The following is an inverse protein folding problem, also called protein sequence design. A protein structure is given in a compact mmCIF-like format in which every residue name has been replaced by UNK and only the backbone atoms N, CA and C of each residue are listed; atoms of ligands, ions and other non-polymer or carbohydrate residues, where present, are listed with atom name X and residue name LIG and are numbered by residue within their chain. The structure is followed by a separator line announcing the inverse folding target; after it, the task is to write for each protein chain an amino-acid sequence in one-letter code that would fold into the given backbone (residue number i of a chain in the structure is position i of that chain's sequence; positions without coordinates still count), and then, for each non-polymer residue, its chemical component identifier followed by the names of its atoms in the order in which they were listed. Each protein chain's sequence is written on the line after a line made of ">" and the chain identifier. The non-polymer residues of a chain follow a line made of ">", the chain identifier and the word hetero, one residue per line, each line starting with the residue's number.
data_IF_866490334908
#
_entry.id   IF_866490334908
#
_cell.length_a   1.000
_cell.length_b   1.000
_cell.length_c   1.000
_cell.angle_alpha   90.00
_cell.angle_beta   90.00
_cell.angle_gamma   90.00
#
_symmetry.space_group_name_H-M   'P 1'
#
loop_
_entity.id
_entity.type
_entity.pdbx_description
1 polymer ?
#
# COMPACT_ATOMS: atom_id res chain seq x y z
N UNK A 1 -7.35 -9.15 -47.43
CA UNK A 1 -7.39 -10.84 -48.15
C UNK A 1 -8.46 -10.53 -47.10
N UNK A 2 -9.53 -11.61 -47.76
CA UNK A 2 -10.81 -11.50 -47.07
C UNK A 2 -10.90 -12.96 -45.98
N UNK A 3 -10.96 -12.72 -44.80
CA UNK A 3 -11.19 -14.10 -44.30
C UNK A 3 -12.70 -13.70 -43.63
N UNK A 4 -13.52 -15.33 -44.23
CA UNK A 4 -14.62 -15.61 -44.19
C UNK A 4 -14.85 -16.28 -42.70
N UNK A 5 -16.03 -15.58 -41.51
CA UNK A 5 -16.17 -16.36 -40.35
C UNK A 5 -17.34 -17.69 -40.29
N UNK A 6 -16.59 -18.59 -40.25
CA UNK A 6 -17.45 -20.09 -40.16
C UNK A 6 -18.37 -20.26 -39.02
N UNK A 7 -19.48 -19.86 -38.56
CA UNK A 7 -19.93 -19.90 -37.46
C UNK A 7 -20.33 -21.39 -37.04
N UNK A 8 -19.88 -22.11 -36.34
CA UNK A 8 -20.21 -23.59 -35.78
C UNK A 8 -21.18 -23.15 -34.13
N UNK A 9 -22.40 -23.51 -34.88
CA UNK A 9 -23.79 -23.16 -33.86
C UNK A 9 -23.77 -24.56 -33.07
N UNK A 10 -23.09 -24.86 -31.58
CA UNK A 10 -23.29 -26.37 -31.05
C UNK A 10 -24.39 -26.25 -29.77
N UNK A 11 -25.55 -26.86 -30.38
CA UNK A 11 -26.81 -27.10 -29.73
C UNK A 11 -26.73 -27.89 -28.22
N UNK A 12 -26.65 -27.53 -27.21
CA UNK A 12 -26.43 -27.94 -26.00
C UNK A 12 -27.91 -28.35 -25.14
N UNK A 13 -28.55 -29.67 -24.96
CA UNK A 13 -29.12 -30.74 -24.66
C UNK A 13 -29.12 -30.50 -23.22
N UNK A 14 -30.10 -30.21 -21.91
CA UNK A 14 -30.10 -30.09 -21.28
C UNK A 14 -31.09 -30.84 -20.65
N UNK A 15 -31.17 -32.59 -19.86
CA UNK A 15 -32.40 -32.90 -19.39
C UNK A 15 -32.40 -32.59 -18.09
N UNK A 16 -33.70 -32.29 -17.69
CA UNK A 16 -34.30 -32.25 -16.43
C UNK A 16 -34.38 -33.21 -15.29
N UNK A 17 -33.87 -32.70 -14.09
CA UNK A 17 -33.73 -33.76 -13.13
C UNK A 17 -35.01 -33.22 -12.12
N UNK A 18 -35.98 -34.04 -11.59
CA UNK A 18 -36.97 -34.13 -10.95
C UNK A 18 -36.18 -33.87 -9.31
N UNK A 19 -36.74 -33.27 -8.66
CA UNK A 19 -36.33 -33.36 -7.28
C UNK A 19 -37.26 -33.26 -5.85
N UNK A 20 -38.23 -34.38 -5.58
CA UNK A 20 -38.79 -34.11 -4.88
C UNK A 20 -38.61 -33.69 -3.04
N UNK A 21 -39.57 -32.63 -2.87
CA UNK A 21 -39.53 -32.72 -0.99
C UNK A 21 -40.54 -32.59 -0.39
N UNK A 22 -40.07 -33.63 0.72
CA UNK A 22 -40.78 -34.30 1.60
C UNK A 22 -40.79 -33.22 2.49
N UNK A 23 -41.98 -32.86 3.53
CA UNK A 23 -42.15 -32.23 4.51
C UNK A 23 -41.70 -32.58 5.88
N UNK A 24 -41.46 -31.98 6.93
CA UNK A 24 -41.71 -32.58 8.09
C UNK A 24 -41.84 -31.34 9.04
N UNK A 25 -42.93 -31.38 9.92
CA UNK A 25 -43.45 -30.17 10.40
C UNK A 25 -42.56 -29.68 11.85
N UNK A 26 -42.41 -29.17 12.97
CA UNK A 26 -41.80 -28.64 14.43
C UNK A 26 -41.75 -27.38 14.89
N UNK A 27 -43.14 -27.33 15.62
CA UNK A 27 -43.30 -26.67 17.12
C UNK A 27 -43.21 -25.42 16.93
N UNK A 28 -43.94 -24.11 17.29
CA UNK A 28 -43.73 -23.16 17.81
C UNK A 28 -43.89 -23.35 19.68
N UNK A 29 -43.06 -22.40 20.10
CA UNK A 29 -42.94 -21.67 21.65
C UNK A 29 -42.81 -20.81 21.95
N UNK A 30 -43.93 -19.75 22.07
CA UNK A 30 -43.60 -18.13 22.82
C UNK A 30 -43.89 -18.54 23.93
N UNK A 31 -42.73 -17.73 24.96
CA UNK A 31 -42.79 -16.87 26.12
C UNK A 31 -41.95 -15.67 26.59
N UNK A 32 -42.59 -14.97 27.07
CA UNK A 32 -42.56 -13.61 27.38
C UNK A 32 -41.67 -13.30 28.58
N UNK A 33 -41.42 -12.44 28.70
CA UNK A 33 -40.09 -12.30 29.30
C UNK A 33 -40.42 -11.31 31.10
N UNK A 34 -39.74 -11.31 32.37
CA UNK A 34 -40.18 -10.40 33.15
C UNK A 34 -39.01 -9.45 33.46
N UNK A 35 -39.82 -8.20 34.10
CA UNK A 35 -39.34 -7.29 33.93
C UNK A 35 -38.16 -6.86 35.30
N UNK A 36 -37.31 -5.51 35.35
CA UNK A 36 -36.77 -4.70 36.02
C UNK A 36 -36.56 -5.00 37.92
N UNK A 37 -35.41 -5.35 38.25
CA UNK A 37 -35.70 -4.61 39.77
C UNK A 37 -33.92 -3.46 39.72
N UNK A 38 -34.44 -2.36 40.59
CA UNK A 38 -33.47 -1.39 41.00
C UNK A 38 -32.70 -1.84 42.10
N UNK A 39 -31.62 -0.99 42.06
CA UNK A 39 -31.09 -0.33 43.27
C UNK A 39 -30.06 -1.19 44.08
N UNK A 40 -28.78 -0.83 44.55
CA UNK A 40 -27.39 -0.39 45.49
C UNK A 40 -26.94 0.44 45.49
N UNK A 41 -26.69 1.45 45.94
CA UNK A 41 -25.41 2.26 46.78
C UNK A 41 -24.40 2.21 47.04
N UNK A 42 -23.53 2.26 47.48
CA UNK A 42 -22.06 1.94 47.82
C UNK A 42 -21.26 3.19 48.07
N UNK A 43 -20.69 4.23 48.65
CA UNK A 43 -19.94 5.18 49.30
C UNK A 43 -18.37 4.54 49.34
N UNK A 44 -17.24 5.77 48.67
CA UNK A 44 -16.13 5.83 49.01
C UNK A 44 -14.87 5.29 49.48
N UNK A 45 -13.90 4.78 48.70
CA UNK A 45 -12.92 6.00 48.98
C UNK A 45 -12.09 6.65 48.11
N UNK A 46 -11.90 7.86 48.88
CA UNK A 46 -10.61 9.09 47.62
C UNK A 46 -8.96 8.47 48.04
N UNK A 47 -8.40 8.80 46.58
CA UNK A 47 -6.89 8.71 47.00
C UNK A 47 -6.83 10.15 46.07
N UNK A 48 -5.82 10.84 47.01
CA UNK A 48 -4.63 11.46 46.60
C UNK A 48 -4.49 12.56 45.29
N UNK A 49 -4.40 13.62 45.60
CA UNK A 49 -3.96 15.23 44.58
C UNK A 49 -3.19 14.96 44.16
N UNK A 50 -2.96 14.90 42.38
CA UNK A 50 -1.92 15.24 41.76
C UNK A 50 -2.47 16.82 41.35
N UNK A 51 -1.33 17.70 41.07
CA UNK A 51 -1.66 19.04 40.63
C UNK A 51 -2.02 18.55 39.11
N UNK A 52 -3.05 19.56 38.44
CA UNK A 52 -3.14 19.42 36.89
C UNK A 52 -2.42 20.33 36.54
N UNK A 53 -1.33 20.09 35.52
CA UNK A 53 -0.81 21.17 34.15
C UNK A 53 -1.86 22.33 33.86
N UNK A 54 -1.93 23.09 33.99
CA UNK A 54 -2.58 24.27 33.03
C UNK A 54 -2.98 23.59 31.55
N UNK A 55 -4.26 23.59 31.51
CA UNK A 55 -4.65 23.25 30.22
C UNK A 55 -4.71 24.38 29.49
N UNK A 56 -4.51 24.85 28.70
CA UNK A 56 -4.70 26.03 27.97
C UNK A 56 -6.40 26.16 27.31
N UNK A 57 -7.26 27.59 27.59
CA UNK A 57 -8.74 27.30 28.05
C UNK A 57 -8.93 27.93 26.27
N UNK A 58 -9.81 26.48 25.87
CA UNK A 58 -10.25 27.06 24.82
C UNK A 58 -10.77 28.32 24.32
N UNK A 59 -10.73 28.52 22.73
CA UNK A 59 -11.32 30.33 22.48
C UNK A 59 -12.41 29.86 23.07
N UNK A 60 -13.33 31.10 23.21
CA UNK A 60 -14.95 31.15 23.37
C UNK A 60 -15.47 30.94 21.95
N UNK A 61 -16.77 30.42 22.39
CA UNK A 61 -17.13 30.29 21.20
C UNK A 61 -18.29 31.35 20.46
N UNK A 62 -17.53 31.30 18.83
CA UNK A 62 -17.73 32.46 18.44
C UNK A 62 -19.56 32.57 18.00
N UNK A 63 -20.23 33.85 17.98
CA UNK A 63 -21.61 33.89 17.49
C UNK A 63 -21.91 34.42 16.23
N UNK A 64 -22.64 33.12 15.52
CA UNK A 64 -22.84 33.22 14.35
C UNK A 64 -23.93 34.25 13.30
N UNK A 65 -24.52 35.11 14.84
CA UNK A 65 -24.92 35.98 14.57
C UNK A 65 -24.56 37.63 14.56
N UNK A 66 -23.26 37.27 14.21
CA UNK A 66 -22.46 38.52 14.05
C UNK A 66 -22.33 39.43 12.30
N UNK A 67 -22.73 40.28 12.00
CA UNK A 67 -22.79 40.24 10.86
C UNK A 67 -21.37 40.83 9.72
N UNK A 68 -20.47 40.90 10.68
CA UNK A 68 -19.18 41.11 9.87
C UNK A 68 -18.49 39.61 10.07
N UNK A 69 -18.82 38.51 10.11
CA UNK A 69 -18.17 36.91 10.04
C UNK A 69 -18.52 36.90 8.47
N UNK A 70 -18.19 36.16 7.79
CA UNK A 70 -18.44 35.83 6.18
C UNK A 70 -18.45 34.13 6.71
N UNK A 71 -19.14 33.31 5.92
CA UNK A 71 -19.05 31.52 6.37
C UNK A 71 -19.29 31.00 5.54
N UNK A 72 -18.10 29.63 5.62
CA UNK A 72 -18.26 28.59 4.15
C UNK A 72 -19.12 27.60 5.26
N UNK A 73 -20.28 27.15 4.93
CA UNK A 73 -20.93 26.26 5.50
C UNK A 73 -21.27 26.59 6.93
N UNK A 74 -20.13 25.90 8.13
CA UNK A 74 -20.22 25.89 9.40
C UNK A 74 -19.39 26.57 10.08
N UNK A 75 -18.17 26.76 9.01
CA UNK A 75 -16.88 27.25 9.79
C UNK A 75 -16.92 28.79 9.20
N UNK A 76 -16.62 29.67 10.32
CA UNK A 76 -16.20 31.18 9.83
C UNK A 76 -15.23 31.71 9.18
N UNK A 77 -15.08 32.13 8.40
CA UNK A 77 -13.92 33.12 7.05
C UNK A 77 -12.48 33.37 8.28
N UNK A 78 -13.02 33.87 9.51
CA UNK A 78 -11.71 34.69 10.43
C UNK A 78 -11.01 33.22 11.04
N UNK A 79 -11.31 31.66 10.52
CA UNK A 79 -10.10 30.97 10.78
C UNK A 79 -8.81 30.46 9.97
N UNK A 80 -9.30 31.48 8.24
CA UNK A 80 -8.65 31.42 7.40
C UNK A 80 -7.82 32.55 7.33
N UNK A 81 -6.66 32.69 7.56
CA UNK A 81 -5.74 34.32 7.26
C UNK A 81 -5.96 34.18 6.39
N UNK A 82 -5.78 35.26 5.76
CA UNK A 82 -5.98 35.69 4.20
C UNK A 82 -4.76 35.85 3.87
N UNK A 83 -3.79 35.74 4.72
CA UNK A 83 -2.55 35.41 3.87
C UNK A 83 -1.07 34.50 4.67
N UNK A 84 -2.16 33.33 4.65
CA UNK A 84 -1.72 31.93 5.45
C UNK A 84 0.39 32.31 5.00
N UNK A 85 0.92 32.11 4.26
CA UNK A 85 2.44 32.47 3.99
C UNK A 85 2.91 33.66 5.06
N UNK A 86 1.90 34.75 5.55
CA UNK A 86 2.34 35.44 5.88
C UNK A 86 2.94 35.20 7.46
N UNK A 87 1.79 34.68 7.93
CA UNK A 87 1.96 34.13 9.49
C UNK A 87 2.58 32.92 9.46
N UNK A 88 3.56 32.23 8.96
CA UNK A 88 4.39 31.24 8.80
C UNK A 88 5.64 32.35 8.72
N UNK A 89 6.03 33.39 8.05
CA UNK A 89 7.19 34.43 7.86
C UNK A 89 7.33 34.86 9.27
N UNK A 90 6.15 35.14 9.84
CA UNK A 90 6.43 35.96 11.27
C UNK A 90 6.68 35.33 12.39
N UNK A 91 8.01 34.49 12.31
CA UNK A 91 8.74 34.14 13.16
C UNK A 91 9.57 34.99 14.37
N UNK A 92 8.83 35.71 15.15
CA UNK A 92 9.04 36.27 16.33
C UNK A 92 9.46 35.13 17.10
N UNK A 93 10.50 35.47 17.79
CA UNK A 93 11.56 34.29 18.60
C UNK A 93 10.36 34.73 20.27
N UNK A 94 9.70 33.67 20.71
CA UNK A 94 9.67 33.33 21.80
C UNK A 94 10.24 33.24 22.92
N UNK A 95 10.61 34.07 23.86
CA UNK A 95 11.70 34.62 24.92
C UNK A 95 11.68 32.90 24.95
N UNK A 96 13.07 32.66 25.27
CA UNK A 96 14.22 31.37 25.51
C UNK A 96 14.15 30.41 24.66
N UNK A 97 14.23 30.97 23.31
CA UNK A 97 14.97 30.15 22.37
C UNK A 97 16.42 30.85 21.79
N UNK A 98 17.37 30.26 21.15
CA UNK A 98 19.00 30.23 20.85
C UNK A 98 18.54 31.34 19.94
N UNK A 99 18.71 32.53 19.31
CA UNK A 99 18.75 33.11 18.67
C UNK A 99 19.17 33.05 17.25
N UNK A 100 18.41 32.92 16.02
CA UNK A 100 18.89 32.96 14.37
C UNK A 100 19.92 34.10 13.66
N UNK A 101 20.77 33.95 13.32
CA UNK A 101 21.73 34.60 12.96
C UNK A 101 21.04 35.65 11.39
N UNK A 102 20.55 36.53 11.59
CA UNK A 102 20.20 37.48 10.27
C UNK A 102 21.46 37.78 9.88
N UNK A 103 21.66 37.63 8.49
CA UNK A 103 22.63 38.54 7.82
C UNK A 103 22.20 39.62 7.24
N UNK A 104 22.28 41.09 7.37
CA UNK A 104 21.94 42.11 7.46
C UNK A 104 23.37 42.67 6.44
N UNK A 105 23.16 43.02 5.30
CA UNK A 105 23.82 43.65 4.30
C UNK A 105 23.24 44.80 3.63
N UNK A 106 23.85 45.85 3.92
CA UNK A 106 23.78 47.20 3.60
C UNK A 106 24.53 47.63 2.19
N UNK A 107 24.66 48.31 1.16
CA UNK A 107 25.12 48.44 -0.07
C UNK A 107 26.95 49.59 0.17
N UNK A 108 27.72 49.13 -0.13
CA UNK A 108 28.24 50.25 -0.74
C UNK A 108 29.97 48.98 -1.26
N UNK A 109 30.67 50.32 -2.16
CA UNK A 109 30.95 50.22 -3.60
C UNK A 109 32.08 49.47 -3.70
N UNK A 110 32.06 48.72 -5.11
CA UNK A 110 33.69 48.33 -5.75
C UNK A 110 34.58 48.18 -5.07
N UNK A 111 34.58 46.58 -4.69
CA UNK A 111 36.01 45.82 -4.07
C UNK A 111 36.35 44.75 -4.95
N UNK A 112 37.32 44.51 -5.86
CA UNK A 112 37.40 43.48 -6.52
C UNK A 112 37.43 42.13 -5.76
N UNK A 113 36.97 40.89 -6.70
CA UNK A 113 37.12 39.76 -6.25
C UNK A 113 38.18 38.84 -6.21
N UNK A 114 38.83 38.27 -5.65
CA UNK A 114 39.70 37.83 -6.00
C UNK A 114 39.18 35.96 -5.88
N UNK A 115 40.03 35.44 -6.41
CA UNK A 115 39.76 33.71 -7.22
C UNK A 115 39.56 33.12 -5.63
N UNK A 116 38.57 32.38 -5.34
CA UNK A 116 38.90 31.85 -4.19
C UNK A 116 38.20 30.16 -4.45
N UNK A 117 39.97 29.97 -4.44
CA UNK A 117 40.14 28.54 -4.86
C UNK A 117 39.90 27.48 -3.87
N UNK A 118 38.82 27.07 -3.70
CA UNK A 118 38.07 26.01 -2.92
C UNK A 118 38.67 24.48 -3.32
N UNK A 119 39.79 24.00 -2.48
CA UNK A 119 40.51 23.00 -2.38
C UNK A 119 39.78 22.30 -1.59
N UNK A 120 39.04 21.31 -2.24
CA UNK A 120 38.00 20.04 -1.40
C UNK A 120 39.20 19.15 -1.23
N UNK A 121 39.56 18.43 -0.02
CA UNK A 121 40.39 17.02 -0.13
C UNK A 121 40.01 16.06 -0.88
N UNK A 122 40.85 15.36 -1.49
CA UNK A 122 40.95 14.14 -2.32
C UNK A 122 40.10 12.87 -1.31
N UNK A 123 39.28 12.75 -2.34
CA UNK A 123 38.37 11.57 -1.88
C UNK A 123 39.12 10.66 -2.57
N UNK A 124 40.30 9.37 -1.52
CA UNK A 124 40.83 8.77 -2.18
C UNK A 124 39.65 7.61 -3.04
N UNK A 125 40.43 7.28 -4.31
CA UNK A 125 39.09 5.96 -5.01
C UNK A 125 39.61 4.79 -4.03
N UNK A 126 38.40 4.09 -3.79
CA UNK A 126 38.29 2.75 -3.11
C UNK A 126 38.25 1.97 -4.66
N UNK A 127 39.21 0.84 -4.31
CA UNK A 127 39.76 0.31 -5.04
C UNK A 127 38.59 -0.82 -5.74
N UNK A 128 38.67 -1.06 -7.44
CA UNK A 128 38.36 -1.78 -8.12
C UNK A 128 37.62 -2.86 -7.50
N UNK A 129 36.12 -2.86 -7.51
CA UNK A 129 35.90 -4.37 -7.59
C UNK A 129 35.48 -4.98 -8.90
N UNK A 130 37.02 -6.05 -8.84
CA UNK A 130 36.70 -7.32 -10.10
C UNK A 130 35.71 -8.18 -9.69
N UNK A 131 34.22 -7.67 -10.13
CA UNK A 131 33.36 -8.97 -10.55
C UNK A 131 32.30 -8.33 -11.37
N UNK A 132 32.29 -8.20 -12.83
CA UNK A 132 31.32 -7.91 -13.35
C UNK A 132 30.91 -9.74 -13.04
N UNK A 133 29.39 -9.63 -12.81
CA UNK A 133 28.66 -10.71 -13.04
C UNK A 133 28.60 -11.04 -14.53
N UNK A 134 29.04 -12.27 -14.99
CA UNK A 134 28.90 -12.96 -16.66
C UNK A 134 27.29 -12.96 -15.80
N UNK A 135 26.97 -12.67 -17.37
CA UNK A 135 25.46 -12.71 -18.21
C UNK A 135 25.26 -14.05 -17.72
N UNK A 136 24.73 -14.61 -17.06
CA UNK A 136 24.08 -15.43 -16.22
C UNK A 136 22.72 -15.37 -17.14
N UNK A 137 22.26 -16.36 -17.86
CA UNK A 137 20.85 -16.27 -18.16
C UNK A 137 19.77 -15.65 -17.19
N UNK A 138 19.24 -14.46 -17.78
CA UNK A 138 18.38 -13.53 -16.64
C UNK A 138 17.34 -13.91 -15.88
N UNK A 139 17.20 -14.79 -15.38
CA UNK A 139 16.50 -15.23 -14.21
C UNK A 139 16.94 -14.22 -12.58
N UNK A 140 15.35 -13.82 -12.42
CA UNK A 140 15.51 -12.93 -10.80
C UNK A 140 15.46 -13.78 -10.18
N UNK A 141 16.17 -13.77 -9.33
CA UNK A 141 16.47 -14.55 -7.93
C UNK A 141 16.06 -14.23 -6.77
N UNK A 142 14.42 -14.57 -6.71
CA UNK A 142 12.96 -14.32 -6.09
C UNK A 142 13.78 -14.15 -4.38
N UNK A 143 14.39 -14.88 -4.07
CA UNK A 143 14.99 -15.50 -2.64
C UNK A 143 15.80 -14.61 -2.38
N UNK A 144 16.53 -13.98 -3.17
CA UNK A 144 17.39 -12.96 -2.25
C UNK A 144 16.64 -11.49 -2.36
N UNK A 145 15.34 -11.19 -2.60
CA UNK A 145 14.57 -10.37 -2.40
C UNK A 145 13.64 -10.14 -1.05
N UNK A 146 13.14 -11.57 -1.50
CA UNK A 146 12.36 -11.52 0.18
C UNK A 146 12.45 -13.22 -0.09
N UNK A 147 12.30 -13.22 1.87
CA UNK A 147 11.74 -14.74 2.16
C UNK A 147 10.19 -15.28 1.73
N UNK A 148 10.38 -16.77 0.95
CA UNK A 148 8.89 -17.01 0.82
C UNK A 148 7.96 -16.91 1.93
N UNK A 149 8.19 -16.84 2.99
CA UNK A 149 7.58 -16.66 4.15
C UNK A 149 6.70 -14.95 4.35
N UNK A 150 7.52 -14.08 3.53
CA UNK A 150 6.82 -12.82 3.64
C UNK A 150 5.79 -13.02 2.36
N UNK A 151 5.47 -13.34 1.24
CA UNK A 151 4.76 -13.68 0.24
C UNK A 151 3.55 -14.54 0.96
N UNK A 152 3.82 -15.67 1.73
CA UNK A 152 2.69 -16.85 2.44
C UNK A 152 1.85 -15.77 3.26
N UNK A 153 2.92 -14.82 3.89
CA UNK A 153 2.00 -14.41 4.82
C UNK A 153 1.01 -12.99 4.51
N UNK A 154 1.43 -12.30 2.96
CA UNK A 154 1.23 -11.04 2.42
C UNK A 154 -0.13 -12.23 1.65
N UNK A 155 0.31 -12.94 1.19
CA UNK A 155 -1.54 -13.78 0.67
C UNK A 155 -2.22 -14.02 1.76
N UNK A 156 -1.59 -14.83 2.74
CA UNK A 156 -2.84 -14.36 3.91
C UNK A 156 -3.70 -13.20 4.07
N UNK A 157 -2.96 -12.23 4.18
CA UNK A 157 -3.44 -10.89 4.69
C UNK A 157 -4.24 -10.22 3.78
N UNK A 158 -3.93 -10.71 2.46
CA UNK A 158 -4.79 -10.37 1.25
C UNK A 158 -5.63 -11.28 1.05
N UNK A 159 -6.17 -12.69 1.14
CA UNK A 159 -7.08 -13.41 1.41
C UNK A 159 -7.95 -12.57 2.67
N UNK A 160 -7.30 -12.37 3.96
CA UNK A 160 -8.60 -11.98 4.75
C UNK A 160 -9.47 -10.65 4.48
N UNK A 161 -8.29 -9.59 3.88
CA UNK A 161 -9.21 -8.37 3.53
C UNK A 161 -10.43 -8.92 2.26
N UNK A 162 -9.92 -9.42 1.46
CA UNK A 162 -10.88 -9.67 0.30
C UNK A 162 -11.98 -10.51 1.41
N UNK A 163 -11.95 -11.63 1.94
CA UNK A 163 -13.09 -12.19 2.80
C UNK A 163 -13.74 -11.01 3.39
N UNK A 164 -13.21 -9.97 4.08
CA UNK A 164 -13.89 -9.10 4.73
C UNK A 164 -14.88 -7.89 3.44
N UNK A 165 -13.99 -7.67 2.47
CA UNK A 165 -14.87 -6.64 1.54
C UNK A 165 -15.50 -7.57 0.61
N UNK A 166 -15.46 -8.89 0.66
CA UNK A 166 -16.53 -9.40 0.10
C UNK A 166 -18.43 -10.55 0.64
N UNK A 167 -17.78 -9.91 2.03
CA UNK A 167 -19.05 -10.70 2.84
C UNK A 167 -20.26 -9.82 2.35
N UNK A 168 -20.86 -8.90 2.14
CA UNK A 168 -21.70 -8.56 1.06
C UNK A 168 -21.58 -7.25 0.40
N UNK A 169 -22.72 -7.14 -0.29
CA UNK A 169 -22.88 -5.92 -1.57
C UNK A 169 -22.34 -4.83 -1.44
N UNK A 170 -22.56 -4.39 0.06
CA UNK A 170 -22.71 -3.14 0.77
C UNK A 170 -21.38 -2.63 0.91
N UNK A 171 -20.64 -3.74 1.36
CA UNK A 171 -19.18 -3.91 1.91
C UNK A 171 -18.33 -3.70 0.52
N UNK A 172 -18.71 -4.52 -0.63
CA UNK A 172 -17.87 -5.26 -2.14
C UNK A 172 -17.87 -3.18 -2.83
N UNK A 173 -19.22 -2.65 -2.70
CA UNK A 173 -19.34 -1.37 -2.95
C UNK A 173 -18.73 -0.45 -2.80
N UNK A 174 -18.05 -0.46 -1.22
CA UNK A 174 -17.36 0.93 -0.71
C UNK A 174 -15.60 0.34 -0.97
N UNK A 175 -15.08 -1.19 -1.07
CA UNK A 175 -13.65 -1.67 -1.56
C UNK A 175 -13.61 -1.69 -2.69
N UNK A 176 -14.73 -1.40 -3.91
CA UNK A 176 -14.63 -2.08 -5.08
C UNK A 176 -12.54 -2.08 -5.76
N UNK A 177 -12.22 -0.85 -5.17
CA UNK A 177 -10.61 -0.11 -5.98
C UNK A 177 -9.60 -1.47 -4.69
N UNK A 178 -9.60 -1.34 -3.52
CA UNK A 178 -9.49 -2.05 -2.74
C UNK A 178 -9.05 -3.80 -2.96
N UNK A 179 -9.97 -4.23 -3.66
CA UNK A 179 -10.41 -6.01 -4.09
C UNK A 179 -9.55 -5.70 -5.08
N UNK A 180 -9.88 -4.85 -6.27
CA UNK A 180 -9.18 -5.20 -7.41
C UNK A 180 -7.63 -5.08 -7.32
N UNK A 181 -7.12 -3.90 -6.37
CA UNK A 181 -5.57 -4.13 -5.89
C UNK A 181 -5.17 -5.27 -5.06
N UNK A 182 -5.96 -5.84 -4.58
CA UNK A 182 -5.54 -7.26 -3.60
C UNK A 182 -5.26 -8.60 -4.86
N UNK A 183 -6.65 -8.39 -6.13
CA UNK A 183 -6.76 -9.22 -6.77
C UNK A 183 -5.21 -8.82 -7.32
N UNK A 184 -4.65 -8.24 -8.29
CA UNK A 184 -3.53 -7.66 -8.92
C UNK A 184 -2.39 -8.08 -7.99
N UNK A 185 -2.39 -7.92 -6.53
CA UNK A 185 -1.21 -7.75 -5.77
C UNK A 185 -1.54 -9.63 -5.75
N UNK A 186 -2.29 -10.27 -5.59
CA UNK A 186 -2.28 -11.82 -5.12
C UNK A 186 -1.92 -12.52 -6.72
N UNK A 187 -2.52 -12.27 -7.97
CA UNK A 187 -2.23 -12.48 -9.24
C UNK A 187 -0.61 -12.53 -9.45
N UNK A 188 0.17 -11.49 -8.88
CA UNK A 188 1.90 -11.16 -9.23
C UNK A 188 2.47 -12.02 -7.71
N UNK A 189 1.89 -11.95 -6.86
CA UNK A 189 2.54 -12.71 -5.45
C UNK A 189 2.43 -14.25 -5.84
N UNK A 190 0.97 -14.86 -6.47
CA UNK A 190 1.20 -16.49 -7.13
C UNK A 190 2.53 -16.58 -8.17
N UNK A 191 2.43 -15.52 -9.21
CA UNK A 191 3.43 -15.76 -9.97
C UNK A 191 4.81 -15.55 -9.53
N UNK A 192 5.21 -14.80 -8.79
CA UNK A 192 6.59 -14.89 -8.05
C UNK A 192 6.29 -15.97 -7.02
N UNK A 193 5.56 -16.62 -6.53
CA UNK A 193 5.71 -17.60 -5.84
C UNK A 193 6.03 -19.40 -6.99
N UNK A 194 5.49 -19.18 -8.13
CA UNK A 194 5.88 -20.23 -8.62
C UNK A 194 7.25 -20.35 -9.16
N UNK A 195 7.82 -18.99 -8.73
CA UNK A 195 9.62 -19.01 -9.77
C UNK A 195 10.75 -19.31 -8.33
N UNK A 196 9.74 -19.06 -7.28
CA UNK A 196 10.79 -18.78 -6.04
C UNK A 196 11.25 -19.98 -5.69
N UNK A 197 12.78 -20.26 -4.78
CA UNK A 197 13.47 -21.35 -4.79
C UNK A 197 12.64 -21.72 -3.19
N UNK A 198 12.38 -21.37 -2.69
CA UNK A 198 11.60 -22.40 -1.89
C UNK A 198 10.10 -22.66 -1.47
N UNK A 199 9.74 -23.85 -1.32
CA UNK A 199 8.35 -24.21 -1.73
C UNK A 199 7.93 -24.25 -0.36
N UNK A 200 6.19 -24.01 -0.80
CA UNK A 200 4.60 -24.03 0.25
C UNK A 200 3.57 -25.11 -0.58
N UNK A 201 2.87 -25.58 0.69
CA UNK A 201 1.85 -26.21 0.30
C UNK A 201 1.19 -25.76 -1.01
N UNK A 202 0.99 -25.09 -1.16
CA UNK A 202 -0.17 -24.11 -2.68
C UNK A 202 0.90 -23.66 -3.99
N UNK A 203 2.35 -23.87 -3.85
CA UNK A 203 3.34 -23.18 -4.83
C UNK A 203 3.08 -24.26 -6.24
N UNK A 204 2.42 -25.43 -6.21
CA UNK A 204 2.21 -26.40 -7.44
C UNK A 204 0.86 -26.31 -8.11
N UNK A 205 0.22 -24.90 -7.41
CA UNK A 205 -1.19 -24.35 -7.76
C UNK A 205 -1.27 -23.38 -7.85
N UNK A 206 0.33 -22.56 -7.58
CA UNK A 206 0.79 -21.37 -8.16
C UNK A 206 0.03 -20.38 -9.19
N UNK A 207 0.05 -21.13 -10.39
CA UNK A 207 -0.93 -20.83 -12.08
C UNK A 207 -2.32 -20.50 -11.40
N UNK A 208 -3.11 -21.89 -10.79
CA UNK A 208 -4.25 -21.72 -10.94
C UNK A 208 -4.69 -20.12 -9.61
N UNK A 209 -3.77 -20.16 -9.01
CA UNK A 209 -4.12 -18.91 -8.00
C UNK A 209 -3.99 -17.61 -8.68
N UNK A 210 -3.15 -17.43 -9.14
CA UNK A 210 -2.61 -16.44 -10.48
C UNK A 210 -3.51 -15.93 -11.34
N UNK A 211 -4.46 -16.93 -11.61
CA UNK A 211 -5.60 -16.71 -12.46
C UNK A 211 -7.21 -16.15 -12.29
N UNK A 212 -7.08 -16.82 -11.18
CA UNK A 212 -8.22 -16.95 -9.83
C UNK A 212 -7.84 -15.34 -9.51
N UNK A 213 -6.52 -14.75 -9.26
CA UNK A 213 -6.80 -13.58 -8.79
C UNK A 213 -6.49 -12.41 -9.50
N UNK A 214 -6.38 -12.59 -10.58
CA UNK A 214 -6.26 -12.09 -12.11
C UNK A 214 -8.04 -11.60 -12.27
N UNK A 215 -8.71 -12.96 -12.25
CA UNK A 215 -9.86 -12.72 -12.45
C UNK A 215 -10.86 -12.27 -11.19
N UNK A 216 -10.66 -12.03 -10.00
CA UNK A 216 -11.03 -10.97 -8.83
C UNK A 216 -10.46 -9.74 -9.64
N UNK A 217 -9.38 -9.09 -9.49
CA UNK A 217 -9.02 -7.93 -9.80
C UNK A 217 -9.90 -7.46 -11.13
N UNK A 218 -10.17 -7.99 -12.46
CA UNK A 218 -11.08 -7.97 -13.66
C UNK A 218 -12.62 -7.67 -13.09
N UNK A 219 -13.17 -8.61 -12.51
CA UNK A 219 -14.38 -8.78 -12.05
C UNK A 219 -14.91 -7.55 -11.16
N UNK A 220 -13.82 -7.00 -10.20
CA UNK A 220 -13.74 -5.63 -9.01
C UNK A 220 -14.13 -4.38 -9.73
N UNK A 221 -15.28 -4.63 -10.23
CA UNK A 221 -15.49 -3.25 -10.96
C UNK A 221 -17.41 -2.53 -11.01
N UNK A 222 -17.70 -1.63 -10.82
CA UNK A 222 -18.86 -0.93 -10.63
C UNK A 222 -19.66 -1.49 -9.28
N UNK A 223 -21.03 -1.61 -9.48
CA UNK A 223 -21.57 -2.01 -8.04
C UNK A 223 -22.74 -2.39 -8.41
N UNK A 224 -23.29 -3.02 -6.73
CA UNK A 224 -24.41 -4.21 -7.07
C UNK A 224 -24.16 -6.00 -7.03
N UNK A 225 -25.08 -6.08 -6.79
CA UNK A 225 -25.14 -7.38 -6.66
C UNK A 225 -24.73 -8.34 -8.11
N UNK A 226 -24.86 -8.03 -8.96
CA UNK A 226 -24.10 -8.41 -9.99
C UNK A 226 -22.32 -8.43 -10.26
N UNK A 227 -22.30 -7.44 -10.48
CA UNK A 227 -20.42 -7.32 -10.37
C UNK A 227 -19.98 -8.24 -8.36
N UNK A 228 -20.58 -7.71 -7.48
CA UNK A 228 -19.86 -8.48 -6.58
C UNK A 228 -20.35 -10.32 -6.48
N UNK A 229 -21.01 -10.67 -6.74
CA UNK A 229 -21.36 -12.26 -7.02
C UNK A 229 -20.06 -12.57 -7.84
N UNK A 230 -19.98 -11.66 -9.35
CA UNK A 230 -18.99 -12.02 -10.28
C UNK A 230 -17.44 -12.44 -9.40
N UNK A 231 -17.31 -11.26 -8.70
CA UNK A 231 -15.90 -11.01 -8.06
C UNK A 231 -15.88 -12.27 -6.51
N UNK A 232 -16.90 -12.32 -6.08
CA UNK A 232 -16.97 -13.35 -5.33
C UNK A 232 -16.35 -14.62 -5.58
N UNK A 233 -17.04 -15.28 -6.75
CA UNK A 233 -17.04 -16.40 -7.21
C UNK A 233 -15.44 -17.10 -7.69
N UNK A 234 -14.63 -16.62 -8.06
CA UNK A 234 -13.20 -16.71 -8.07
C UNK A 234 -12.89 -16.67 -6.86
N UNK A 235 -13.03 -15.99 -6.11
CA UNK A 235 -12.49 -15.70 -4.62
C UNK A 235 -12.40 -17.15 -3.77
N UNK A 236 -13.78 -17.36 -3.61
CA UNK A 236 -14.24 -18.62 -2.71
C UNK A 236 -13.33 -20.12 -3.42
N UNK A 237 -13.25 -20.19 -5.03
CA UNK A 237 -12.58 -20.57 -5.26
C UNK A 237 -11.08 -21.01 -5.27
N UNK A 238 -10.33 -19.77 -4.84
CA UNK A 238 -9.16 -19.32 -4.51
C UNK A 238 -8.64 -19.85 -2.91
N UNK A 239 -9.91 -19.54 -2.16
CA UNK A 239 -9.99 -19.78 -1.08
C UNK A 239 -9.41 -21.46 -0.67
N UNK A 240 -10.42 -22.25 -1.38
CA UNK A 240 -10.34 -23.28 -1.49
C UNK A 240 -9.43 -24.12 -1.59
N UNK A 241 -8.55 -23.45 -2.95
CA UNK A 241 -7.14 -24.25 -3.26
C UNK A 241 -6.09 -23.63 -2.37
N UNK A 242 -6.29 -22.46 -1.55
CA UNK A 242 -5.14 -22.35 -0.30
C UNK A 242 -5.59 -22.86 0.63
N UNK A 243 -6.67 -23.37 0.65
CA UNK A 243 -6.98 -24.78 1.76
C UNK A 243 -7.16 -26.15 1.44
N UNK A 244 -6.06 -26.17 0.33
CA UNK A 244 -5.61 -27.79 -0.27
C UNK A 244 -6.44 -28.21 -1.06
N UNK A 245 -7.89 -27.60 -1.69
CA UNK A 245 -8.35 -28.46 -2.61
C UNK A 245 -7.85 -27.98 -4.01
N UNK A 246 -7.73 -29.12 -5.23
CA UNK A 246 -7.33 -29.72 -6.18
C UNK A 246 -7.65 -28.49 -7.34
N UNK A 247 -7.01 -27.88 -8.13
CA UNK A 247 -7.46 -26.98 -9.12
C UNK A 247 -8.88 -27.56 -9.97
N UNK A 248 -9.90 -27.20 -10.20
CA UNK A 248 -10.30 -27.86 -11.48
C UNK A 248 -10.15 -27.76 -12.50
N UNK A 249 -8.93 -27.14 -13.57
CA UNK A 249 -8.06 -27.60 -14.02
C UNK A 249 -6.70 -27.39 -14.52
N UNK A 250 -5.96 -27.63 -15.22
CA UNK A 250 -4.10 -26.92 -15.40
C UNK A 250 -4.23 -25.39 -15.29
N UNK A 251 -3.59 -24.99 -14.45
CA UNK A 251 -3.53 -23.28 -15.39
C UNK A 251 -2.58 -23.23 -16.77
N UNK A 252 -2.69 -22.48 -17.74
CA UNK A 252 -2.46 -22.23 -18.74
C UNK A 252 -0.30 -21.87 -18.46
N UNK A 253 0.33 -22.22 -19.10
CA UNK A 253 1.59 -22.36 -19.28
C UNK A 253 2.18 -20.67 -19.92
N UNK A 254 3.55 -19.97 -19.89
CA UNK A 254 3.78 -19.25 -20.26
C UNK A 254 2.90 -17.92 -20.06
N UNK A 255 2.43 -17.63 -19.31
CA UNK A 255 1.16 -16.70 -18.85
C UNK A 255 3.07 -15.33 -18.17
N UNK A 256 2.84 -14.43 -19.03
CA UNK A 256 3.44 -13.28 -18.62
C UNK A 256 2.83 -12.29 -17.25
N UNK A 257 3.81 -11.33 -16.26
CA UNK A 257 3.77 -10.95 -15.59
C UNK A 257 2.85 -9.95 -15.89
N UNK A 258 3.14 -8.94 -16.87
CA UNK A 258 2.14 -7.64 -17.45
C UNK A 258 0.85 -8.02 -17.53
N UNK A 259 0.52 -9.82 -18.09
CA UNK A 259 -0.97 -10.43 -18.58
C UNK A 259 -1.45 -10.38 -17.37
N UNK A 260 -1.37 -10.17 -16.31
CA UNK A 260 -1.91 -10.69 -15.01
C UNK A 260 -1.85 -9.98 -13.81
N UNK A 261 -0.62 -8.91 -13.96
CA UNK A 261 -0.44 -8.19 -12.77
C UNK A 261 -0.43 -6.56 -13.12
N UNK A 262 -1.60 -5.76 -13.56
CA UNK A 262 -1.36 -4.72 -13.80
C UNK A 262 -0.85 -3.74 -12.64
N UNK A 263 0.34 -2.73 -14.13
CA UNK A 263 1.28 -1.95 -13.23
C UNK A 263 0.96 -0.71 -12.15
N UNK A 264 -0.51 -0.69 -12.87
CA UNK A 264 -1.39 0.90 -11.89
C UNK A 264 -1.57 0.57 -10.39
N UNK A 265 -2.59 -1.02 -10.50
CA UNK A 265 -2.58 -1.98 -9.59
C UNK A 265 -1.10 -1.97 -8.43
N UNK A 266 -0.53 -2.65 -9.07
CA UNK A 266 1.08 -3.00 -8.37
C UNK A 266 1.52 -1.37 -7.43
N UNK A 267 1.48 -0.50 -8.54
CA UNK A 267 1.82 0.67 -7.66
C UNK A 267 0.78 1.39 -7.07
N UNK A 268 -0.30 1.32 -6.89
CA UNK A 268 -1.41 1.90 -6.22
C UNK A 268 -1.45 0.87 -4.45
N UNK A 269 -0.37 -0.24 -4.95
CA UNK A 269 0.13 -1.22 -3.06
C UNK A 269 1.59 -0.76 -2.91
N UNK A 270 2.30 -0.37 -3.73
CA UNK A 270 3.69 0.64 -3.12
C UNK A 270 3.40 1.91 -2.23
N UNK A 271 2.31 2.48 -3.15
CA UNK A 271 2.24 4.00 -3.00
C UNK A 271 1.53 3.99 -1.15
N UNK A 272 0.09 3.27 -1.05
CA UNK A 272 -0.34 2.74 -0.04
C UNK A 272 0.62 2.00 1.25
N UNK A 273 1.53 1.45 0.90
CA UNK A 273 2.46 0.85 2.27
C UNK A 273 3.86 2.11 2.43
N UNK A 274 4.05 2.76 1.19
CA UNK A 274 4.74 3.80 1.60
C UNK A 274 3.89 4.94 2.45
N UNK A 275 3.07 5.42 2.04
CA UNK A 275 2.68 6.06 3.10
C UNK A 275 2.05 5.80 4.21
N UNK A 276 1.83 4.56 4.60
CA UNK A 276 1.29 3.95 5.61
C UNK A 276 2.42 4.00 6.66
N UNK A 277 3.98 3.68 5.96
CA UNK A 277 4.86 3.41 6.23
C UNK A 277 5.30 4.91 7.53
N UNK A 278 5.64 5.88 6.36
CA UNK A 278 5.48 7.09 6.86
C UNK A 278 4.43 8.03 7.91
N UNK A 279 2.93 7.57 7.40
CA UNK A 279 2.20 8.09 8.98
C UNK A 279 2.75 7.24 9.74
N UNK A 280 2.61 5.84 9.89
CA UNK A 280 3.03 5.49 11.56
C UNK A 280 3.81 5.03 11.99
N UNK A 281 5.12 5.09 11.17
CA UNK A 281 6.44 4.72 11.29
C UNK A 281 7.41 6.15 11.39
N UNK A 282 7.00 7.19 12.18
CA UNK A 282 7.73 8.39 12.40
C UNK A 282 8.36 8.92 13.04
N UNK A 283 8.84 8.35 13.88
CA UNK A 283 9.64 8.37 15.44
C UNK A 283 10.41 7.07 15.91
N UNK A 284 11.41 7.03 16.27
CA UNK A 284 12.03 6.17 16.70
C UNK A 284 11.33 4.97 17.84
N UNK A 285 10.62 5.36 18.58
CA UNK A 285 9.68 4.85 19.60
C UNK A 285 8.51 3.97 18.49
N UNK A 286 8.28 4.73 17.28
CA UNK A 286 7.56 3.62 16.26
C UNK A 286 8.03 2.81 16.16
N UNK A 287 9.10 3.18 15.30
CA UNK A 287 9.82 2.23 14.41
C UNK A 287 10.48 0.89 15.25
N UNK A 288 10.63 1.14 16.24
CA UNK A 288 11.19 -0.36 17.53
C UNK A 288 9.36 -0.67 17.65
N UNK A 289 8.32 -0.18 17.93
CA UNK A 289 7.02 -0.75 18.34
C UNK A 289 6.46 -1.84 16.66
N UNK A 290 6.32 -1.40 15.71
CA UNK A 290 6.35 -1.24 14.63
C UNK A 290 7.19 -2.06 13.36
N UNK A 291 8.51 -2.33 13.94
CA UNK A 291 9.84 -2.51 13.01
C UNK A 291 9.52 -4.48 12.25
N UNK A 292 8.49 -5.00 12.90
CA UNK A 292 8.69 -6.30 11.87
C UNK A 292 7.09 -6.12 11.02
N UNK A 293 6.17 -5.28 11.09
CA UNK A 293 5.29 -4.74 10.02
C UNK A 293 5.71 -3.72 9.02
N UNK A 294 7.15 -2.73 9.15
CA UNK A 294 8.02 -2.19 8.00
C UNK A 294 8.72 -3.27 7.46
N UNK A 295 9.59 -3.76 7.92
CA UNK A 295 10.42 -5.15 6.96
C UNK A 295 9.06 -5.74 6.24
N UNK A 296 8.11 -6.13 6.58
CA UNK A 296 7.04 -6.97 6.00
C UNK A 296 6.47 -5.93 4.67
N UNK A 297 6.14 -4.52 4.93
CA UNK A 297 5.91 -3.62 3.82
C UNK A 297 6.79 -3.47 2.94
N UNK A 298 8.04 -3.31 3.56
CA UNK A 298 9.34 -3.14 2.90
C UNK A 298 9.49 -3.87 1.28
N UNK A 299 9.38 -5.34 2.27
CA UNK A 299 10.07 -6.80 1.46
C UNK A 299 8.96 -7.04 0.30
N UNK A 300 7.74 -6.49 0.57
CA UNK A 300 6.27 -6.34 -0.32
C UNK A 300 6.78 -5.77 -1.68
N UNK A 301 6.96 -4.68 -1.09
CA UNK A 301 7.21 -3.12 -2.05
C UNK A 301 8.53 -3.98 -2.90
N UNK A 302 9.41 -4.22 -2.22
CA UNK A 302 10.85 -4.84 -3.07
C UNK A 302 10.35 -6.24 -4.20
N UNK A 303 9.24 -7.00 -3.74
CA UNK A 303 9.03 -7.87 -4.82
C UNK A 303 8.01 -7.06 -5.94
N UNK A 304 7.34 -6.17 -5.61
CA UNK A 304 6.06 -5.96 -6.72
C UNK A 304 6.87 -4.57 -7.54
N UNK A 305 8.11 -4.02 -6.62
CA UNK A 305 8.65 -3.16 -7.87
C UNK A 305 9.91 -3.87 -8.77
N UNK A 306 10.41 -4.95 -8.52
CA UNK A 306 11.34 -5.90 -9.28
C UNK A 306 10.01 -6.61 -10.05
N UNK A 307 8.94 -7.06 -9.95
CA UNK A 307 8.06 -7.56 -10.61
C UNK A 307 7.93 -7.02 -11.58
N UNK A 308 7.75 -5.25 -11.82
CA UNK A 308 7.42 -3.99 -12.66
C UNK A 308 8.05 -3.95 -13.52
N UNK A 309 9.62 -4.50 -13.09
CA UNK A 309 11.08 -4.91 -13.91
C UNK A 309 10.88 -5.74 -14.70
N UNK A 310 9.84 -6.68 -15.25
CA UNK A 310 10.33 -7.71 -16.27
C UNK A 310 9.78 -7.46 -17.59
N UNK A 311 10.45 -8.12 -18.32
CA UNK A 311 10.68 -8.16 -19.43
C UNK A 311 9.44 -7.74 -20.47
N UNK A 312 8.21 -8.45 -19.53
CA UNK A 312 6.91 -8.60 -20.41
C UNK A 312 6.45 -7.25 -20.64
N UNK A 313 6.63 -6.29 -19.41
CA UNK A 313 6.03 -5.04 -19.36
C UNK A 313 6.46 -3.79 -20.71
N UNK A 314 5.81 -3.20 -20.86
CA UNK A 314 6.00 -1.99 -21.82
C UNK A 314 7.26 -0.97 -21.54
N UNK A 315 8.19 -0.83 -20.34
CA UNK A 315 9.12 0.26 -20.56
C UNK A 315 10.30 -0.86 -19.54
N UNK A 316 10.31 -1.59 -19.91
CA UNK A 316 11.10 -2.86 -19.67
C UNK A 316 12.68 -2.84 -20.33
N UNK A 317 12.45 -2.56 -21.49
CA UNK A 317 13.74 -2.25 -22.81
C UNK A 317 14.31 -1.02 -22.22
N UNK A 318 13.77 0.18 -21.74
CA UNK A 318 14.28 1.14 -21.74
C UNK A 318 15.84 1.18 -20.44
N UNK A 319 16.84 1.62 -20.60
CA UNK A 319 17.48 0.88 -19.29
C UNK A 319 17.12 1.89 -18.25
N UNK A 320 16.78 3.46 -18.57
CA UNK A 320 17.02 4.19 -17.39
C UNK A 320 15.16 3.58 -16.38
N UNK A 321 14.67 3.11 -16.86
CA UNK A 321 13.19 2.50 -16.08
C UNK A 321 13.98 1.56 -15.27
N UNK A 322 15.21 0.56 -15.73
CA UNK A 322 15.31 -0.76 -15.00
C UNK A 322 15.87 -0.31 -13.93
N UNK A 323 16.99 1.21 -13.89
CA UNK A 323 17.73 1.67 -12.95
C UNK A 323 17.11 2.14 -11.89
N UNK A 324 15.82 3.14 -12.59
CA UNK A 324 14.50 3.65 -11.10
C UNK A 324 14.17 1.86 -10.14
N UNK A 325 13.75 1.05 -11.59
CA UNK A 325 13.54 -0.92 -10.29
C UNK A 325 14.40 -0.52 -9.60
N UNK A 326 15.90 -0.81 -9.96
CA UNK A 326 17.23 -1.49 -9.02
C UNK A 326 16.96 -0.49 -8.04
N UNK A 327 17.53 0.61 -8.26
CA UNK A 327 17.48 1.71 -7.11
C UNK A 327 16.37 1.82 -6.15
N UNK A 328 14.90 1.53 -6.01
CA UNK A 328 13.91 1.38 -5.38
C UNK A 328 13.49 0.39 -4.52
N UNK A 329 13.86 -0.72 -5.29
CA UNK A 329 14.31 -2.02 -4.73
C UNK A 329 15.59 -2.62 -3.65
N UNK A 330 16.54 -1.30 -4.06
CA UNK A 330 17.94 -0.86 -3.01
C UNK A 330 17.87 -0.26 -1.95
N UNK A 331 16.88 0.41 -2.15
CA UNK A 331 16.55 1.24 -0.99
C UNK A 331 15.58 0.22 -0.07
N UNK A 332 14.47 0.04 -0.98
CA UNK A 332 13.75 -0.86 0.38
C UNK A 332 14.34 -1.36 1.22
N UNK A 333 15.09 -2.22 0.38
CA UNK A 333 15.73 -3.69 1.38
C UNK A 333 16.92 -2.95 2.52
N UNK A 334 17.13 -1.92 1.99
CA UNK A 334 18.26 -1.02 3.10
C UNK A 334 17.21 -0.55 4.17
N UNK A 335 16.30 0.24 3.69
CA UNK A 335 15.31 0.34 5.02
C UNK A 335 14.46 -0.19 5.64
N UNK A 336 14.74 -2.09 5.33
CA UNK A 336 14.35 -2.82 5.85
C UNK A 336 15.11 -3.10 6.38
N UNK A 337 16.70 -3.32 6.56
CA UNK A 337 17.79 -3.64 7.08
C UNK A 337 17.79 -2.56 8.79
N UNK A 338 17.39 -1.06 7.71
CA UNK A 338 17.38 0.08 9.04
C UNK A 338 16.38 -0.06 10.14
N UNK A 339 14.90 -0.77 9.67
CA UNK A 339 14.26 -0.96 10.55
C UNK A 339 14.02 -2.45 11.64
N UNK A 340 14.61 -3.25 11.03
CA UNK A 340 15.69 -4.38 11.78
C UNK A 340 16.15 -4.01 12.67
N UNK A 341 17.18 -3.07 12.30
CA UNK A 341 18.41 -2.76 13.41
C UNK A 341 18.04 -1.56 14.40
N UNK A 342 16.82 -1.01 14.51
CA UNK A 342 16.28 0.02 15.31
C UNK A 342 16.94 1.11 14.39
N UNK A 343 17.56 1.47 13.88
CA UNK A 343 17.90 2.68 13.11
C UNK A 343 16.59 3.72 12.28
N UNK A 344 16.66 4.89 13.19
CA UNK A 344 15.38 5.16 12.86
C UNK A 344 15.88 6.42 11.72
N UNK A 345 17.10 7.01 11.65
CA UNK A 345 17.39 7.87 10.66
C UNK A 345 18.17 7.51 10.00
N UNK A 346 18.62 6.54 9.54
CA UNK A 346 18.89 5.76 8.19
C UNK A 346 17.12 5.66 7.58
N UNK A 347 16.44 5.08 8.18
CA UNK A 347 15.18 4.44 7.79
C UNK A 347 14.40 5.72 7.40
N UNK A 348 14.15 6.44 8.08
CA UNK A 348 13.84 7.80 7.57
C UNK A 348 14.37 8.76 6.27
N UNK A 349 15.65 8.92 6.06
CA UNK A 349 16.50 8.83 5.20
C UNK A 349 15.56 8.26 4.09
N UNK A 350 15.95 7.10 3.88
CA UNK A 350 15.70 6.21 2.72
C UNK A 350 14.20 6.37 2.17
N UNK A 351 13.36 6.63 3.27
CA UNK A 351 12.30 6.91 3.24
C UNK A 351 12.09 7.71 2.16
N UNK A 352 12.52 9.27 2.33
CA UNK A 352 13.16 10.49 1.64
C UNK A 352 13.35 10.35 -0.10
N UNK A 353 14.68 9.46 0.61
CA UNK A 353 14.81 8.96 -1.19
C UNK A 353 14.50 8.19 -1.88
N UNK A 354 13.58 6.99 -1.35
CA UNK A 354 12.38 6.45 -2.32
C UNK A 354 11.36 7.88 -2.70
N UNK A 355 10.93 8.65 -1.76
CA UNK A 355 9.84 9.65 -2.70
C UNK A 355 10.54 10.61 -3.91
N UNK A 356 12.27 10.97 -3.76
CA UNK A 356 12.76 11.30 -4.50
C UNK A 356 12.88 10.22 -6.01
N UNK A 357 12.86 9.15 -5.99
CA UNK A 357 12.79 8.12 -7.11
C UNK A 357 11.50 8.07 -7.76
N UNK A 358 10.69 7.80 -6.48
CA UNK A 358 9.13 7.98 -7.36
C UNK A 358 8.68 9.36 -8.20
N UNK A 359 9.20 10.48 -7.40
CA UNK A 359 9.62 11.51 -8.47
C UNK A 359 9.51 11.77 -9.49
N UNK A 360 10.97 11.34 -9.43
CA UNK A 360 11.66 11.08 -10.52
C UNK A 360 11.38 10.08 -12.07
N UNK A 361 10.95 9.13 -11.34
CA UNK A 361 10.43 7.57 -12.59
C UNK A 361 9.27 8.07 -12.84
N UNK A 362 8.66 9.09 -12.32
CA UNK A 362 7.15 9.45 -12.76
C UNK A 362 7.20 10.73 -13.29
N UNK A 363 8.07 11.33 -13.01
CA UNK A 363 8.53 12.87 -14.29
C UNK A 363 8.56 12.19 -15.85
N UNK A 364 9.47 11.18 -15.68
CA UNK A 364 9.89 10.44 -17.08
C UNK A 364 8.92 9.51 -17.58
N UNK A 365 8.22 8.68 -16.62
CA UNK A 365 7.48 7.45 -17.23
C UNK A 365 6.13 7.59 -16.95
N UNK A 366 5.52 8.37 -16.66
CA UNK A 366 3.96 8.41 -16.11
C UNK A 366 3.39 9.46 -16.76
N UNK A 367 3.98 10.68 -17.25
CA UNK A 367 3.55 12.07 -17.62
C UNK A 367 3.74 11.85 -19.49
N UNK A 368 4.47 10.91 -20.20
CA UNK A 368 4.72 11.00 -21.32
C UNK A 368 5.78 12.51 -21.32
N UNK A 369 6.43 12.91 -20.89
CA UNK A 369 7.72 13.63 -21.23
C UNK A 369 8.34 13.77 -21.69
N UNK A 370 8.61 12.82 -23.06
CA UNK A 370 9.47 12.96 -24.22
C UNK A 370 9.04 13.99 -25.00
#
# INVERSE_FOLDING_TARGET
>A
MRFDSLAVRVASSIPLSVAAALALPGCSRESTPPAASSQATSADPQPGATEPASQAAAPPPVDPARPETKWIGTIPYDVFFDQPLRVAANAAPVAGGIAPLTADVAPGPDAAVPPVTSVAPPIEPSAPVDAAPEDGDGAVDWGQIAAMAVIVDEVKQARVRLEKNLQKVADFNKNVAAIARDGAVLAALSWIAAEHPEDVNWKSKAGSLRDLSYEIYMKAEGSGSRPFNATKTPFETLKGLLDGESPASEAPTGVTLAEVADRGALMARVDESYNSLKANVNTPARLKEESARAVHELAVMSLLMQAMGDESYDRADDPRYGEFIKRMVSQQQQASAAAEGDRFEDFSSLLSQMNLTCNECHQMFRTGSE
#
